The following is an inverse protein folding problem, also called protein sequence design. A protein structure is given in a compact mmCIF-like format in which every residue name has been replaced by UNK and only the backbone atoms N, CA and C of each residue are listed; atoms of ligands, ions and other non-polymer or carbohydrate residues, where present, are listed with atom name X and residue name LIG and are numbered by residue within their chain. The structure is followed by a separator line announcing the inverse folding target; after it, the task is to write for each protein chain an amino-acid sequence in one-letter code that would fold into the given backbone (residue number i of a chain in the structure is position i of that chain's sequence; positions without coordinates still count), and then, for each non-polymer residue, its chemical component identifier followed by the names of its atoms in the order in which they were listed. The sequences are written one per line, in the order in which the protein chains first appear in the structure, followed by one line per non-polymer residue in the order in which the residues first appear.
data_IF_768801913010
#
_entry.id   IF_768801913010
#
_cell.length_a   1.000
_cell.length_b   1.000
_cell.length_c   1.000
_cell.angle_alpha   90.00
_cell.angle_beta   90.00
_cell.angle_gamma   90.00
#
_symmetry.space_group_name_H-M   'P 1'
#
loop_
_entity.id
_entity.type
_entity.pdbx_description
1 polymer ?
#
# COMPACT_ATOMS: atom_id res chain seq x y z
N UNK A 1 3.13 29.87 45.93
CA UNK A 1 1.61 30.50 46.01
C UNK A 1 0.92 30.08 44.44
N UNK A 2 0.16 29.43 45.26
CA UNK A 2 -0.67 28.58 43.73
C UNK A 2 -1.87 29.39 44.37
N UNK A 3 -2.74 29.67 42.83
CA UNK A 3 -3.75 29.72 42.82
C UNK A 3 -4.40 29.35 41.65
N UNK A 4 -4.80 27.97 41.07
CA UNK A 4 -5.62 27.70 39.99
C UNK A 4 -7.17 27.85 40.04
N UNK A 5 -8.16 28.82 39.71
CA UNK A 5 -9.28 28.59 39.49
C UNK A 5 -10.22 27.34 38.94
N UNK A 6 -10.73 26.59 39.93
CA UNK A 6 -11.57 25.65 39.49
C UNK A 6 -13.16 26.01 39.06
N UNK A 7 -13.20 25.30 37.47
CA UNK A 7 -14.57 25.50 37.00
C UNK A 7 -15.47 24.20 36.66
N UNK A 8 -16.10 23.74 37.85
CA UNK A 8 -17.12 22.45 37.42
C UNK A 8 -18.31 23.20 36.21
N UNK A 9 -18.19 22.42 35.29
CA UNK A 9 -19.67 21.85 35.11
C UNK A 9 -19.90 20.46 34.47
N UNK A 10 -20.91 19.87 35.06
CA UNK A 10 -22.03 19.04 34.95
C UNK A 10 -21.89 18.24 33.68
N UNK A 11 -21.78 16.67 34.12
CA UNK A 11 -22.60 15.71 33.74
C UNK A 11 -24.21 16.18 32.89
N UNK A 12 -24.27 15.57 31.89
CA UNK A 12 -25.34 15.26 31.08
C UNK A 12 -25.67 14.08 30.89
N UNK A 13 -26.61 13.45 31.46
CA UNK A 13 -27.00 11.68 31.13
C UNK A 13 -28.08 11.74 29.55
N UNK A 14 -28.40 10.95 29.09
CA UNK A 14 -29.17 10.63 28.00
C UNK A 14 -30.62 10.75 27.69
N UNK A 15 -31.54 11.02 26.46
CA UNK A 15 -31.89 10.14 26.29
C UNK A 15 -32.57 9.62 24.67
N UNK A 16 -32.71 8.23 24.69
CA UNK A 16 -32.84 7.64 23.35
C UNK A 16 -33.90 8.38 22.40
N UNK A 17 -33.93 7.69 21.02
CA UNK A 17 -35.03 8.35 20.51
C UNK A 17 -34.87 7.38 19.49
N UNK A 18 -35.73 6.55 19.05
CA UNK A 18 -36.55 5.45 18.03
C UNK A 18 -36.59 6.65 16.73
N UNK A 19 -36.39 6.23 15.78
CA UNK A 19 -37.52 6.28 14.69
C UNK A 19 -37.71 5.01 13.79
N UNK A 20 -38.99 4.69 13.98
CA UNK A 20 -39.28 3.48 12.94
C UNK A 20 -40.75 4.10 12.00
N UNK A 21 -40.42 3.89 10.82
CA UNK A 21 -41.81 3.58 10.15
C UNK A 21 -41.53 3.77 8.44
N UNK A 22 -41.58 1.87 8.39
CA UNK A 22 -42.34 1.17 7.75
C UNK A 22 -42.48 0.92 6.07
N UNK A 23 -41.99 -0.01 6.04
CA UNK A 23 -42.82 -1.15 5.40
C UNK A 23 -43.16 -1.20 4.07
N UNK A 24 -42.95 -2.07 2.93
CA UNK A 24 -43.07 -2.25 1.95
C UNK A 24 -43.27 -3.99 2.05
N UNK A 25 -43.81 -4.12 2.00
CA UNK A 25 -44.27 -5.58 1.96
C UNK A 25 -44.85 -5.96 0.09
N UNK A 26 -44.20 -7.45 -0.09
CA UNK A 26 -43.98 -7.74 -1.64
C UNK A 26 -43.35 -9.14 -1.43
N UNK A 27 -44.53 -10.43 -0.66
CA UNK A 27 -44.64 -11.37 -0.56
C UNK A 27 -45.08 -12.30 -1.69
N UNK A 28 -43.62 -12.92 -2.49
CA UNK A 28 -44.17 -13.96 -3.09
C UNK A 28 -43.55 -15.42 -2.49
N UNK A 29 -44.79 -16.46 -2.28
CA UNK A 29 -45.18 -17.74 -1.59
C UNK A 29 -43.70 -18.70 -3.33
N UNK A 30 -43.10 -19.23 -3.00
CA UNK A 30 -42.69 -20.65 -3.52
C UNK A 30 -42.05 -21.43 -2.80
N UNK A 31 -43.33 -22.94 -1.97
CA UNK A 31 -42.95 -23.63 -1.31
C UNK A 31 -41.91 -24.80 -2.40
N UNK A 32 -41.18 -25.28 -1.60
CA UNK A 32 -40.28 -26.82 -2.61
C UNK A 32 -39.99 -27.35 -1.29
N UNK A 33 -39.61 -28.83 -1.44
CA UNK A 33 -39.82 -29.74 -0.10
C UNK A 33 -38.88 -30.64 0.65
N UNK A 34 -38.53 -30.64 1.61
CA UNK A 34 -37.51 -31.66 2.24
C UNK A 34 -38.06 -32.96 1.87
N UNK A 35 -36.75 -33.61 0.33
CA UNK A 35 -36.70 -34.87 0.05
C UNK A 35 -35.45 -34.98 0.60
N UNK A 36 -35.31 -36.46 1.92
CA UNK A 36 -34.36 -37.17 2.19
C UNK A 36 -34.73 -38.56 1.08
N UNK A 37 -33.46 -38.33 0.21
CA UNK A 37 -33.08 -39.53 -0.54
C UNK A 37 -31.81 -39.69 -0.88
N UNK A 38 -31.32 -40.63 -1.41
CA UNK A 38 -29.32 -40.93 -0.92
C UNK A 38 -28.94 -41.08 -1.96
N UNK A 39 -27.42 -41.26 -2.15
CA UNK A 39 -26.65 -41.36 -2.86
C UNK A 39 -26.57 -40.52 -4.28
N UNK A 40 -24.94 -39.79 -3.72
CA UNK A 40 -24.23 -39.78 -4.86
C UNK A 40 -24.29 -39.05 -5.99
N UNK A 41 -24.46 -37.65 -5.32
CA UNK A 41 -24.07 -36.52 -6.86
C UNK A 41 -22.70 -35.60 -6.83
N UNK A 42 -22.06 -35.88 -7.56
CA UNK A 42 -20.73 -34.83 -7.19
C UNK A 42 -20.89 -33.24 -8.09
N UNK A 43 -21.97 -32.79 -7.68
CA UNK A 43 -21.77 -31.40 -7.40
C UNK A 43 -20.38 -30.60 -8.08
N UNK A 44 -20.88 -30.35 -8.92
CA UNK A 44 -19.60 -29.44 -10.38
C UNK A 44 -19.82 -28.35 -9.43
N UNK A 45 -18.39 -27.94 -8.82
CA UNK A 45 -18.54 -26.03 -8.66
C UNK A 45 -18.49 -26.06 -10.11
N UNK A 46 -19.28 -24.79 -10.97
CA UNK A 46 -20.12 -24.46 -11.60
C UNK A 46 -18.89 -22.90 -11.44
N UNK A 47 -17.80 -22.56 -11.60
CA UNK A 47 -17.33 -21.87 -11.85
C UNK A 47 -17.91 -20.74 -12.99
N UNK A 48 -18.50 -19.68 -12.12
CA UNK A 48 -19.29 -18.76 -13.22
C UNK A 48 -17.49 -17.48 -14.25
N UNK A 49 -17.23 -18.51 -15.18
CA UNK A 49 -16.19 -17.64 -15.73
C UNK A 49 -16.78 -16.19 -16.39
N UNK A 50 -16.40 -15.56 -15.82
CA UNK A 50 -16.17 -14.12 -15.85
C UNK A 50 -15.60 -13.97 -17.35
N UNK A 51 -15.87 -13.21 -18.07
CA UNK A 51 -15.27 -12.90 -19.32
C UNK A 51 -14.36 -13.05 -20.01
N UNK A 52 -14.02 -14.15 -20.63
CA UNK A 52 -12.34 -14.34 -21.64
C UNK A 52 -11.93 -12.95 -22.10
N UNK A 53 -11.37 -12.38 -21.34
CA UNK A 53 -11.22 -11.24 -22.05
C UNK A 53 -9.46 -11.76 -22.71
N UNK A 54 -9.62 -11.85 -23.99
CA UNK A 54 -8.44 -12.21 -24.49
C UNK A 54 -7.33 -11.29 -24.31
N UNK A 55 -6.16 -11.78 -22.95
CA UNK A 55 -4.96 -11.32 -22.79
C UNK A 55 -3.57 -11.34 -24.03
N UNK A 56 -3.76 -10.28 -24.35
CA UNK A 56 -2.57 -10.53 -25.50
C UNK A 56 -1.48 -10.80 -24.79
N UNK A 57 -0.33 -11.68 -25.15
CA UNK A 57 0.63 -12.15 -24.46
C UNK A 57 1.42 -10.56 -24.40
N UNK A 58 1.91 -10.67 -23.48
CA UNK A 58 3.38 -10.04 -23.35
C UNK A 58 4.13 -9.72 -24.17
N UNK A 59 4.92 -8.49 -24.86
CA UNK A 59 5.83 -8.23 -26.16
C UNK A 59 7.31 -9.18 -25.21
N UNK A 60 8.19 -9.61 -25.90
CA UNK A 60 9.41 -9.99 -25.45
C UNK A 60 10.25 -8.74 -25.39
N UNK A 61 10.42 -8.47 -24.53
CA UNK A 61 11.74 -6.74 -24.22
C UNK A 61 13.04 -7.42 -24.82
N UNK A 62 13.51 -6.91 -25.89
CA UNK A 62 15.00 -6.98 -25.74
C UNK A 62 15.99 -6.75 -24.70
N UNK A 63 15.43 -5.29 -23.94
CA UNK A 63 16.18 -5.68 -22.60
C UNK A 63 15.61 -5.26 -21.28
N UNK A 64 15.44 -6.06 -20.83
CA UNK A 64 14.18 -5.98 -19.88
C UNK A 64 14.30 -4.94 -18.66
N UNK A 65 16.08 -4.81 -17.99
CA UNK A 65 16.38 -3.37 -17.33
C UNK A 65 16.24 -2.63 -18.15
N UNK A 66 16.64 -1.95 -19.10
CA UNK A 66 15.90 -0.81 -20.00
C UNK A 66 14.15 -0.30 -19.75
N UNK A 67 13.82 -1.10 -20.33
CA UNK A 67 12.32 -1.16 -20.46
C UNK A 67 11.75 -0.76 -18.24
N UNK A 68 12.59 -1.89 -17.72
CA UNK A 68 12.35 -1.60 -16.32
C UNK A 68 12.82 -0.06 -15.58
N UNK A 69 13.48 0.09 -16.02
CA UNK A 69 14.12 1.59 -15.80
C UNK A 69 13.37 3.06 -16.27
N UNK A 70 12.63 2.29 -17.46
CA UNK A 70 11.33 3.54 -17.57
C UNK A 70 10.27 3.44 -17.17
N UNK A 71 9.70 1.70 -16.64
CA UNK A 71 8.76 2.11 -15.91
C UNK A 71 8.87 2.52 -14.16
N UNK A 72 9.75 2.17 -13.64
CA UNK A 72 10.17 2.96 -12.53
C UNK A 72 10.51 3.96 -12.78
N UNK A 73 10.91 4.70 -13.67
CA UNK A 73 10.64 5.93 -13.83
C UNK A 73 9.65 6.76 -13.96
N UNK A 74 8.51 6.49 -14.40
CA UNK A 74 7.17 7.02 -14.60
C UNK A 74 6.51 6.46 -13.69
N UNK A 75 7.08 5.49 -12.81
CA UNK A 75 6.26 5.80 -11.40
C UNK A 75 6.20 6.69 -10.22
N UNK A 76 7.82 6.55 -10.36
CA UNK A 76 8.58 7.84 -9.44
C UNK A 76 8.11 8.85 -10.23
N UNK A 77 7.90 9.38 -10.96
CA UNK A 77 7.55 10.55 -11.50
C UNK A 77 5.72 11.02 -11.11
N UNK A 78 4.85 9.74 -11.31
CA UNK A 78 3.74 10.21 -11.21
C UNK A 78 3.78 10.32 -9.34
N UNK A 79 4.14 9.57 -8.69
CA UNK A 79 4.24 10.11 -6.90
C UNK A 79 4.67 11.63 -6.76
N UNK A 80 5.64 11.83 -7.29
CA UNK A 80 6.58 13.39 -7.56
C UNK A 80 5.10 14.25 -7.96
N UNK A 81 4.80 13.90 -8.79
CA UNK A 81 3.28 15.04 -9.59
C UNK A 81 2.37 14.62 -8.96
N UNK A 82 2.33 13.92 -8.21
CA UNK A 82 0.88 13.54 -7.13
C UNK A 82 0.28 13.42 -8.12
N UNK A 83 -0.15 12.88 -9.54
CA UNK A 83 -0.71 12.43 -10.47
C UNK A 83 -1.69 10.66 -9.99
N UNK A 84 -2.87 11.06 -9.14
CA UNK A 84 -3.58 9.80 -8.51
C UNK A 84 -3.62 8.82 -9.75
N UNK A 85 -4.19 9.23 -10.70
CA UNK A 85 -4.55 8.82 -12.03
C UNK A 85 -3.77 8.18 -12.96
N UNK A 86 -2.33 8.88 -13.29
CA UNK A 86 -1.42 7.94 -13.38
C UNK A 86 -0.86 6.88 -12.72
N UNK A 87 -1.28 6.87 -10.94
CA UNK A 87 -1.23 5.90 -9.70
C UNK A 87 -1.64 5.16 -9.96
N UNK A 88 -2.34 5.28 -10.55
CA UNK A 88 -4.00 4.15 -10.00
C UNK A 88 -3.93 2.93 -11.53
N UNK A 89 -3.37 3.85 -12.88
CA UNK A 89 -3.05 3.01 -14.34
C UNK A 89 -2.10 2.10 -14.42
N UNK A 90 -1.28 2.55 -12.96
CA UNK A 90 0.61 1.97 -12.97
C UNK A 90 0.20 1.04 -12.31
N UNK A 91 -0.97 0.38 -11.32
CA UNK A 91 -0.96 -0.51 -10.32
C UNK A 91 -1.86 -1.60 -10.48
N UNK A 92 -1.75 -2.56 -10.82
CA UNK A 92 -2.38 -3.88 -11.26
C UNK A 92 -3.39 -4.02 -10.48
N UNK A 93 -4.69 -4.82 -10.45
CA UNK A 93 -6.15 -4.78 -9.83
C UNK A 93 -5.20 -6.03 -8.13
N UNK A 94 -4.62 -6.75 -8.32
CA UNK A 94 -3.64 -7.60 -7.33
C UNK A 94 -2.97 -6.57 -6.99
N UNK A 95 -2.56 -5.62 -6.74
CA UNK A 95 -1.16 -4.93 -6.30
C UNK A 95 -0.66 -4.95 -4.79
N UNK A 96 0.18 -5.22 -4.51
CA UNK A 96 0.85 -5.39 -2.94
C UNK A 96 1.99 -4.15 -2.39
N UNK A 97 1.91 -3.68 -1.49
CA UNK A 97 3.27 -3.26 -1.16
C UNK A 97 3.71 -3.89 0.12
N UNK A 98 4.54 -3.72 0.47
CA UNK A 98 5.46 -4.12 1.59
C UNK A 98 6.86 -2.81 1.93
N UNK A 99 7.09 -2.32 3.41
CA UNK A 99 7.55 -1.34 3.70
C UNK A 99 8.57 -2.05 4.67
N UNK A 100 9.72 -1.24 4.98
CA UNK A 100 10.82 -1.87 5.91
C UNK A 100 10.11 -1.74 7.77
N UNK A 101 9.24 -0.60 7.70
CA UNK A 101 8.96 -0.99 8.79
C UNK A 101 7.78 -1.89 8.94
N UNK A 102 7.52 -2.63 8.15
CA UNK A 102 6.23 -4.19 8.19
C UNK A 102 5.15 -3.69 7.75
N UNK A 103 4.74 -2.05 7.56
CA UNK A 103 3.30 -2.18 7.13
C UNK A 103 3.09 -2.66 5.28
N UNK A 104 1.98 -2.67 5.11
CA UNK A 104 1.46 -2.98 3.69
C UNK A 104 0.51 -2.13 3.45
N UNK A 105 0.05 -2.56 2.02
CA UNK A 105 -0.91 -1.83 1.59
C UNK A 105 -1.55 -2.51 -0.07
N UNK A 106 -2.70 -2.84 0.14
CA UNK A 106 -3.75 -2.95 -1.41
C UNK A 106 -3.67 -1.84 -1.96
N UNK A 107 -4.15 -2.50 -3.04
CA UNK A 107 -4.21 -1.04 -4.29
C UNK A 107 -5.06 0.01 -3.61
N UNK A 108 -6.25 -0.41 -3.12
CA UNK A 108 -6.81 0.66 -2.51
C UNK A 108 -7.01 1.09 -1.84
N UNK A 109 -6.10 0.58 -0.48
CA UNK A 109 -5.53 1.43 0.55
C UNK A 109 -4.08 2.13 0.27
N UNK A 110 -3.37 2.11 -0.72
CA UNK A 110 -2.38 2.91 -1.03
C UNK A 110 -2.94 3.90 -2.21
N UNK A 111 -3.82 3.97 -2.61
CA UNK A 111 -4.71 4.97 -3.26
C UNK A 111 -4.71 6.40 -2.43
N UNK A 112 -5.49 5.89 -1.14
CA UNK A 112 -5.85 6.55 -0.43
C UNK A 112 -4.97 7.59 0.71
N UNK A 113 -3.61 7.28 0.40
CA UNK A 113 -2.68 8.05 0.62
C UNK A 113 -1.34 7.56 -0.09
N UNK A 114 -0.49 7.76 -1.10
CA UNK A 114 0.07 7.39 -1.87
C UNK A 114 1.18 7.73 -0.66
N UNK A 115 2.50 7.62 -1.34
CA UNK A 115 4.19 7.98 -0.72
C UNK A 115 3.99 9.25 -1.82
N UNK A 116 4.97 10.46 -0.73
CA UNK A 116 5.13 11.67 -1.60
C UNK A 116 6.77 11.51 -1.58
N UNK A 117 6.76 11.46 -3.07
CA UNK A 117 8.38 11.99 -3.66
C UNK A 117 9.38 13.28 -3.97
N UNK A 118 9.73 13.82 -3.58
CA UNK A 118 10.64 14.94 -3.98
C UNK A 118 11.37 15.28 -4.64
N UNK A 119 12.28 14.39 -4.56
CA UNK A 119 13.28 14.25 -5.54
C UNK A 119 13.94 12.48 -5.89
N UNK A 120 14.09 11.95 -6.99
CA UNK A 120 14.27 10.98 -6.72
C UNK A 120 16.26 10.71 -7.87
N UNK A 121 16.68 9.41 -7.54
CA UNK A 121 17.94 8.99 -8.51
C UNK A 121 17.98 7.81 -8.03
N UNK A 122 17.68 7.14 -9.88
CA UNK A 122 17.81 5.66 -9.49
C UNK A 122 19.14 5.03 -9.78
N UNK A 123 19.48 4.34 -9.15
CA UNK A 123 21.04 3.70 -9.39
C UNK A 123 21.35 3.14 -10.87
N UNK A 124 22.55 2.91 -11.29
CA UNK A 124 22.93 2.66 -12.70
C UNK A 124 22.28 1.15 -12.45
N UNK A 125 22.80 0.40 -11.42
CA UNK A 125 22.71 -1.40 -11.12
C UNK A 125 20.81 -1.05 -11.26
N UNK A 126 20.37 -1.57 -12.64
CA UNK A 126 18.97 -2.13 -12.40
C UNK A 126 18.68 -3.81 -13.28
N UNK A 127 18.86 -4.32 -12.47
CA UNK A 127 18.48 -5.72 -12.96
C UNK A 127 16.71 -6.27 -13.60
N UNK A 128 16.46 -6.37 -14.34
CA UNK A 128 15.22 -6.69 -14.95
C UNK A 128 15.37 -8.20 -15.95
N UNK A 129 14.19 -9.33 -15.08
CA UNK A 129 14.03 -10.45 -15.71
C UNK A 129 12.90 -10.27 -16.01
N UNK A 130 12.68 -10.91 -17.34
CA UNK A 130 11.30 -11.35 -17.88
C UNK A 130 11.01 -12.93 -18.33
N UNK A 131 10.21 -13.43 -17.74
CA UNK A 131 9.41 -14.79 -17.51
C UNK A 131 7.75 -14.53 -18.75
N UNK A 132 7.76 -14.67 -19.63
CA UNK A 132 6.11 -14.24 -20.55
C UNK A 132 5.45 -13.40 -19.57
N UNK A 133 4.39 -13.37 -19.29
CA UNK A 133 3.75 -12.20 -18.76
C UNK A 133 3.88 -11.05 -17.75
N UNK A 134 5.26 -11.68 -17.04
CA UNK A 134 5.74 -10.89 -15.87
C UNK A 134 7.51 -10.34 -16.22
N UNK A 135 7.66 -9.51 -15.32
CA UNK A 135 8.73 -8.53 -15.12
C UNK A 135 9.29 -8.52 -13.95
N UNK A 136 10.08 -8.58 -13.22
CA UNK A 136 11.35 -8.49 -12.53
C UNK A 136 12.08 -7.85 -12.51
N UNK A 137 12.33 -6.53 -11.25
CA UNK A 137 13.14 -5.63 -11.13
C UNK A 137 13.66 -5.96 -9.92
N UNK A 138 15.40 -5.89 -9.86
CA UNK A 138 15.77 -5.44 -8.72
C UNK A 138 16.64 -4.23 -8.54
N UNK A 139 16.81 -3.51 -7.79
CA UNK A 139 16.92 -1.68 -7.84
C UNK A 139 17.33 -1.34 -6.88
N UNK A 140 18.17 -0.05 -6.76
CA UNK A 140 18.13 0.84 -6.06
C UNK A 140 18.28 2.02 -6.25
N UNK A 141 17.66 2.86 -4.93
CA UNK A 141 17.11 4.35 -5.33
C UNK A 141 17.44 4.74 -4.23
N UNK A 142 17.96 6.37 -4.08
CA UNK A 142 17.99 7.38 -3.36
C UNK A 142 16.82 8.38 -3.78
N UNK A 143 15.88 8.55 -2.66
CA UNK A 143 14.83 9.52 -2.59
C UNK A 143 14.91 9.87 -1.54
N UNK A 144 14.23 11.13 -1.20
CA UNK A 144 13.76 12.04 -0.92
C UNK A 144 12.05 11.44 -0.68
N UNK A 145 11.75 10.75 0.30
CA UNK A 145 10.17 10.39 0.36
C UNK A 145 9.59 10.47 1.46
N UNK A 146 7.84 10.94 1.80
CA UNK A 146 7.59 10.57 3.14
C UNK A 146 6.78 10.16 3.01
N UNK A 147 5.96 9.48 3.79
CA UNK A 147 5.13 8.12 3.99
C UNK A 147 4.48 8.13 5.47
N UNK A 148 3.30 8.87 5.59
CA UNK A 148 2.28 8.74 6.28
C UNK A 148 2.83 10.15 7.12
N UNK A 149 3.49 10.64 7.03
CA UNK A 149 4.39 12.15 7.71
C UNK A 149 5.48 11.91 8.21
N UNK A 150 6.01 10.73 8.16
CA UNK A 150 7.21 10.47 7.98
C UNK A 150 8.38 10.27 7.05
N UNK A 151 9.36 11.25 7.23
CA UNK A 151 10.50 11.34 6.20
C UNK A 151 11.68 9.98 6.33
N UNK A 152 11.74 9.52 5.28
CA UNK A 152 12.54 8.28 5.35
C UNK A 152 14.01 8.66 4.92
N UNK A 153 15.08 7.83 5.07
CA UNK A 153 16.83 8.09 4.93
C UNK A 153 16.06 8.32 3.11
N UNK A 154 17.41 9.71 2.93
CA UNK A 154 17.96 9.73 1.61
C UNK A 154 19.07 8.88 1.29
N UNK A 155 19.70 7.99 1.98
CA UNK A 155 20.57 6.77 1.57
C UNK A 155 20.38 6.10 0.30
N UNK A 156 20.97 5.63 -0.50
CA UNK A 156 21.00 4.61 -1.29
C UNK A 156 20.05 3.39 -0.77
N UNK A 157 18.50 2.84 -1.44
CA UNK A 157 18.04 1.71 -0.82
C UNK A 157 17.34 0.85 -1.38
N UNK A 158 17.77 -0.54 -1.15
CA UNK A 158 17.23 -1.47 -2.08
C UNK A 158 15.53 -1.43 -2.31
N UNK A 159 15.51 -2.06 -3.62
CA UNK A 159 13.94 -1.92 -4.05
C UNK A 159 13.40 -3.44 -4.87
N UNK A 160 12.28 -3.76 -4.98
CA UNK A 160 11.99 -5.22 -5.31
C UNK A 160 10.58 -4.28 -5.78
N UNK A 161 10.75 -4.96 -7.10
CA UNK A 161 9.01 -4.43 -8.24
C UNK A 161 8.67 -5.54 -8.76
N UNK A 162 7.95 -5.71 -8.65
CA UNK A 162 7.77 -7.28 -10.04
C UNK A 162 6.25 -6.92 -10.96
N UNK A 163 6.07 -6.74 -11.99
CA UNK A 163 5.28 -6.33 -13.01
C UNK A 163 4.85 -7.72 -13.87
N UNK A 164 3.01 -7.20 -13.94
CA UNK A 164 2.62 -8.45 -14.74
C UNK A 164 2.19 -7.30 -16.29
N UNK A 165 1.94 -8.24 -17.58
CA UNK A 165 1.41 -7.79 -18.84
C UNK A 165 0.24 -7.42 -18.85
N UNK A 166 -0.87 -6.43 -18.72
CA UNK A 166 -2.09 -6.29 -18.12
C UNK A 166 -2.71 -6.31 -19.81
N UNK A 167 -3.07 -7.18 -20.94
CA UNK A 167 -2.73 -7.00 -21.85
C UNK A 167 -2.56 -6.11 -22.88
N UNK A 168 -2.22 -5.27 -22.66
CA UNK A 168 -1.90 -3.94 -23.51
C UNK A 168 -0.38 -3.04 -22.37
N UNK A 169 -0.26 -3.02 -21.06
CA UNK A 169 0.28 -2.34 -20.25
C UNK A 169 1.23 -3.70 -19.28
N UNK A 170 2.28 -3.10 -18.87
CA UNK A 170 2.89 -3.64 -17.43
C UNK A 170 2.23 -2.78 -16.66
N UNK A 171 2.29 -3.45 -15.44
CA UNK A 171 1.12 -2.81 -14.10
C UNK A 171 2.16 -2.99 -12.68
N UNK A 172 2.39 -2.60 -11.97
CA UNK A 172 3.05 -3.03 -10.87
C UNK A 172 2.33 -4.29 -9.87
N UNK A 173 2.65 -4.96 -9.77
CA UNK A 173 1.76 -6.06 -8.41
C UNK A 173 2.76 -6.25 -7.50
N UNK A 174 3.83 -5.96 -7.22
CA UNK A 174 4.22 -6.37 -5.95
C UNK A 174 5.43 -4.97 -5.91
N UNK A 175 5.33 -4.16 -4.51
CA UNK A 175 6.44 -3.16 -4.41
C UNK A 175 7.24 -3.33 -3.34
N UNK A 176 8.11 -3.59 -2.99
CA UNK A 176 8.78 -3.99 -1.64
C UNK A 176 9.61 -2.66 -1.78
N UNK A 177 9.54 -2.03 -0.63
CA UNK A 177 10.78 -0.84 0.51
C UNK A 177 11.53 -0.87 1.31
N UNK A 178 12.67 -1.60 1.35
CA UNK A 178 13.72 -2.01 2.16
C UNK A 178 14.53 -0.72 2.72
N UNK A 179 13.78 0.62 2.43
CA UNK A 179 14.47 1.93 3.09
C UNK A 179 14.20 1.65 4.55
N UNK A 180 15.25 1.70 5.87
CA UNK A 180 14.46 1.82 7.01
C UNK A 180 13.94 3.83 7.13
N UNK A 181 13.56 3.66 8.06
CA UNK A 181 13.09 5.39 8.75
C UNK A 181 14.52 5.71 8.59
N UNK A 182 14.56 6.65 8.74
CA UNK A 182 15.67 8.01 8.91
C UNK A 182 16.06 7.97 10.81
N UNK A 183 17.66 7.65 11.04
CA UNK A 183 18.00 7.38 12.51
C UNK A 183 17.74 8.62 13.02
N UNK A 184 16.57 9.02 14.12
CA UNK A 184 17.01 10.22 14.52
C UNK A 184 18.27 9.94 15.76
N UNK A 185 19.06 10.90 14.74
CA UNK A 185 20.47 11.39 15.87
C UNK A 185 19.44 11.58 17.18
N UNK A 186 19.43 10.88 18.46
CA UNK A 186 18.93 11.67 19.85
C UNK A 186 20.46 12.39 20.10
N UNK A 187 20.40 13.57 20.28
CA UNK A 187 21.78 14.14 20.70
C UNK A 187 21.53 14.32 21.99
N UNK A 188 22.06 13.12 22.51
CA UNK A 188 22.22 13.02 24.07
C UNK A 188 23.45 14.51 24.42
N UNK A 189 22.82 15.34 25.20
CA UNK A 189 23.81 16.38 25.40
C UNK A 189 24.06 15.98 26.57
N UNK A 190 25.13 15.28 26.75
CA UNK A 190 26.10 14.91 27.77
C UNK A 190 26.26 16.49 28.96
N UNK A 191 25.64 16.13 29.79
CA UNK A 191 25.95 17.16 30.81
C UNK A 191 26.87 16.58 31.84
N UNK A 192 27.88 16.65 31.52
CA UNK A 192 29.14 16.55 32.50
C UNK A 192 28.75 16.79 34.31
N UNK A 193 28.99 15.86 35.10
CA UNK A 193 28.86 15.77 35.88
C UNK A 193 29.92 16.88 37.02
N UNK A 194 29.79 18.05 37.33
CA UNK A 194 30.48 19.01 38.16
C UNK A 194 30.98 18.04 39.58
N UNK A 195 32.01 17.10 39.95
CA UNK A 195 32.20 17.25 40.85
C UNK A 195 32.80 18.41 41.79
N UNK A 196 32.46 18.71 42.72
CA UNK A 196 32.48 19.73 43.72
C UNK A 196 33.37 18.67 44.76
N UNK A 197 34.69 19.03 44.81
CA UNK A 197 35.79 18.80 45.98
C UNK A 197 35.67 19.54 46.98
N UNK A 198 35.47 19.57 48.23
CA UNK A 198 35.38 20.01 49.37
C UNK A 198 36.39 19.49 50.47
N UNK A 199 37.33 20.41 50.55
CA UNK A 199 38.28 19.95 51.30
C UNK A 199 37.93 20.32 52.92
N UNK A 200 38.41 19.34 53.28
CA UNK A 200 38.22 19.43 54.99
C UNK A 200 39.22 18.39 56.04
#
# INVERSE_FOLDING_TARGET
MRIFNFLEKTRVTEPSRLVSTALVIAALTMTMAFGLAACGNKESLQATATSDKKVNPAPKLEDPSATGRELITKWLTALKDRDLESIDEQLAPNFQIRRANGSTATKEEYLKSPAVVTSFELSEKLVGLQHGQTLSLNWAIKVEETIGGITYSNSEAPRMTSFEWNTDKWQIVTYANFNAPATVTTTTSTTTPTTTTTAG
#
